data_IF_498799876306
#
_entry.id   IF_498799876306
#
_cell.length_a   1.000
_cell.length_b   1.000
_cell.length_c   1.000
_cell.angle_alpha   90.00
_cell.angle_beta   90.00
_cell.angle_gamma   90.00
#
_symmetry.space_group_name_H-M   'P 1'
#
loop_
_entity.id
_entity.type
_entity.pdbx_description
1 polymer ?
#
# COMPACT_ATOMS: atom_id res chain seq x y z
N UNK A 1 -3.92 -28.35 -3.59
CA UNK A 1 -4.55 -28.31 -1.92
C UNK A 1 -4.06 -27.04 -1.74
N UNK A 2 -4.60 -26.62 -0.15
CA UNK A 2 -4.31 -25.46 0.40
C UNK A 2 -2.83 -24.48 0.57
N UNK A 3 -1.94 -25.50 0.03
CA UNK A 3 -0.68 -25.37 0.19
C UNK A 3 -0.27 -24.45 -0.76
N UNK A 4 -0.95 -24.54 -2.12
CA UNK A 4 -0.75 -24.40 -3.48
C UNK A 4 -1.26 -23.20 -3.60
N UNK A 5 -2.44 -22.91 -3.25
CA UNK A 5 -3.21 -21.92 -3.31
C UNK A 5 -2.14 -21.09 -2.25
N UNK A 6 -1.45 -20.75 -1.44
CA UNK A 6 -0.55 -20.14 -0.44
C UNK A 6 0.56 -19.54 -1.31
N UNK A 7 1.28 -20.65 -1.72
CA UNK A 7 2.35 -20.97 -2.77
C UNK A 7 2.47 -19.62 -3.74
N UNK A 8 1.01 -19.82 -4.41
CA UNK A 8 0.38 -18.72 -5.80
C UNK A 8 -0.11 -17.51 -4.99
N UNK A 9 -0.64 -17.77 -4.34
CA UNK A 9 -0.94 -16.36 -3.31
C UNK A 9 0.30 -15.20 -3.24
N UNK A 10 1.28 -16.35 -2.52
CA UNK A 10 2.90 -15.74 -1.99
C UNK A 10 3.72 -15.35 -3.40
N UNK A 11 3.77 -16.21 -4.32
CA UNK A 11 4.60 -15.55 -5.44
C UNK A 11 3.33 -14.44 -6.11
N UNK A 12 2.46 -14.19 -6.28
CA UNK A 12 1.97 -13.07 -6.84
C UNK A 12 2.12 -12.21 -6.18
N UNK A 13 2.23 -12.19 -5.02
CA UNK A 13 2.66 -10.64 -4.37
C UNK A 13 3.73 -10.65 -4.34
N UNK A 14 5.05 -11.25 -4.37
CA UNK A 14 6.34 -11.10 -4.39
C UNK A 14 6.54 -10.47 -6.20
N UNK A 15 5.75 -11.21 -6.90
CA UNK A 15 5.99 -10.68 -8.38
C UNK A 15 5.06 -8.74 -8.86
N UNK A 16 4.05 -8.66 -7.90
CA UNK A 16 3.58 -7.45 -7.55
C UNK A 16 4.19 -6.54 -7.36
N UNK A 17 5.70 -6.91 -5.83
CA UNK A 17 6.09 -5.98 -5.20
C UNK A 17 7.05 -5.74 -6.30
N UNK A 18 7.67 -6.71 -6.89
CA UNK A 18 8.93 -6.05 -7.59
C UNK A 18 8.34 -5.29 -9.05
N UNK A 19 6.93 -5.25 -9.60
CA UNK A 19 7.07 -4.66 -11.13
C UNK A 19 6.48 -3.28 -10.17
N UNK A 20 6.24 -2.88 -9.09
CA UNK A 20 5.58 -1.75 -8.30
C UNK A 20 6.93 -1.25 -8.16
N UNK A 21 8.12 -2.02 -7.27
CA UNK A 21 9.18 -1.56 -6.87
C UNK A 21 10.32 -0.57 -8.17
N UNK A 22 9.71 -1.36 -9.46
CA UNK A 22 10.62 -1.07 -10.63
C UNK A 22 9.57 0.29 -10.95
N UNK A 23 8.50 0.50 -10.78
CA UNK A 23 7.51 1.82 -10.61
C UNK A 23 8.34 2.71 -10.07
N UNK A 24 8.22 2.25 -8.81
CA UNK A 24 8.80 2.89 -7.78
C UNK A 24 10.34 3.90 -7.68
N UNK A 25 11.10 2.84 -8.50
CA UNK A 25 12.36 3.41 -9.14
C UNK A 25 11.96 4.96 -10.40
N UNK A 26 10.95 4.45 -11.17
CA UNK A 26 10.97 5.15 -12.14
C UNK A 26 10.68 6.88 -11.42
N UNK A 27 9.80 6.78 -10.39
CA UNK A 27 9.53 7.70 -9.40
C UNK A 27 10.05 8.31 -9.17
N UNK A 28 11.35 7.79 -8.36
CA UNK A 28 12.75 8.42 -7.73
C UNK A 28 13.08 8.82 -8.84
N UNK A 29 13.70 8.36 -9.95
CA UNK A 29 14.81 8.72 -11.23
C UNK A 29 14.11 9.95 -11.82
N UNK A 30 12.96 10.07 -12.39
CA UNK A 30 12.44 10.91 -12.97
C UNK A 30 11.39 11.87 -12.51
N UNK A 31 11.22 12.62 -11.08
CA UNK A 31 10.56 12.69 -10.94
C UNK A 31 9.90 14.07 -11.03
N UNK A 32 10.76 15.19 -11.86
CA UNK A 32 9.90 16.37 -12.28
C UNK A 32 9.74 15.94 -13.85
N UNK A 33 10.00 15.51 -14.42
CA UNK A 33 10.01 15.15 -15.86
C UNK A 33 8.41 15.04 -15.50
N UNK A 34 7.99 13.54 -15.10
CA UNK A 34 7.17 13.14 -14.67
C UNK A 34 5.51 13.82 -14.25
N UNK A 35 6.15 14.89 -13.39
CA UNK A 35 5.45 15.73 -13.00
C UNK A 35 4.88 16.55 -14.23
N UNK A 36 6.28 16.94 -14.97
CA UNK A 36 5.72 17.68 -16.16
C UNK A 36 4.89 17.58 -17.35
N UNK A 37 4.75 16.33 -17.17
CA UNK A 37 3.78 15.69 -18.11
C UNK A 37 2.54 16.05 -18.04
N UNK A 38 2.12 16.59 -16.75
CA UNK A 38 0.73 16.77 -16.13
C UNK A 38 0.43 18.26 -15.96
N UNK A 39 1.67 18.91 -15.61
CA UNK A 39 1.74 20.69 -15.18
C UNK A 39 2.54 21.25 -15.53
N UNK A 40 2.05 22.69 -16.37
CA UNK A 40 3.65 23.58 -16.05
C UNK A 40 4.09 24.80 -15.17
N UNK A 41 2.74 24.28 -13.99
CA UNK A 41 3.07 25.30 -12.80
C UNK A 41 4.16 24.52 -12.36
N UNK A 42 5.58 25.50 -11.96
CA UNK A 42 6.72 25.22 -10.85
C UNK A 42 6.34 24.43 -9.80
N UNK A 43 5.13 25.67 -9.76
CA UNK A 43 4.67 25.53 -7.68
C UNK A 43 4.30 24.10 -7.57
N UNK A 44 3.61 23.70 -8.65
CA UNK A 44 2.68 22.93 -8.25
C UNK A 44 4.26 21.42 -8.29
N UNK A 45 4.39 22.14 -9.22
CA UNK A 45 5.37 20.70 -9.43
C UNK A 45 6.77 20.66 -8.22
N UNK A 46 7.18 21.72 -7.20
CA UNK A 46 8.00 21.45 -6.52
C UNK A 46 7.23 20.77 -5.16
N UNK A 47 6.09 21.36 -5.07
CA UNK A 47 5.09 20.57 -4.02
C UNK A 47 4.96 19.42 -3.53
N UNK A 48 4.88 18.47 -5.56
CA UNK A 48 4.43 17.51 -6.19
C UNK A 48 5.63 16.53 -5.67
N UNK A 49 7.00 17.11 -6.10
CA UNK A 49 7.95 16.22 -6.04
C UNK A 49 8.60 15.35 -4.93
N UNK A 50 8.47 15.69 -3.61
CA UNK A 50 8.66 15.10 -2.59
C UNK A 50 7.91 13.65 -2.45
N UNK A 51 6.02 14.22 -3.06
CA UNK A 51 5.38 13.02 -2.68
C UNK A 51 5.51 11.72 -3.70
N UNK A 52 6.06 12.56 -4.50
CA UNK A 52 6.86 10.90 -5.79
C UNK A 52 7.60 9.79 -5.28
N UNK A 53 8.03 10.86 -3.99
CA UNK A 53 9.40 9.81 -3.04
C UNK A 53 8.52 8.94 -2.57
N UNK A 54 7.53 9.17 -1.23
CA UNK A 54 6.57 9.13 -0.63
C UNK A 54 5.94 7.70 -1.81
N UNK A 55 5.50 8.07 -2.64
CA UNK A 55 4.13 7.40 -3.25
C UNK A 55 5.58 5.93 -3.83
N UNK A 56 6.77 6.17 -4.18
CA UNK A 56 7.60 5.17 -4.63
C UNK A 56 7.95 3.90 -3.49
N UNK A 57 7.81 4.84 -2.22
CA UNK A 57 7.95 3.78 -1.14
C UNK A 57 6.44 2.77 -0.87
N UNK A 58 5.22 4.07 -0.92
CA UNK A 58 3.78 3.06 -0.99
C UNK A 58 3.93 1.90 -2.38
N UNK A 59 4.20 2.71 -3.57
CA UNK A 59 3.61 1.32 -4.43
C UNK A 59 3.77 -0.38 -3.89
N UNK A 60 4.78 -0.60 -3.84
CA UNK A 60 5.02 -1.36 -3.58
C UNK A 60 5.01 -2.09 -2.02
N UNK A 61 4.22 -1.44 -1.62
CA UNK A 61 3.61 -1.68 0.02
C UNK A 61 1.81 -1.70 -0.76
N UNK A 62 1.43 -1.16 -0.97
CA UNK A 62 0.18 -1.42 -1.63
C UNK A 62 -0.26 -2.25 -2.09
N UNK A 63 0.60 -2.84 -3.39
CA UNK A 63 0.76 -3.71 -3.74
C UNK A 63 0.88 -5.02 -3.32
N UNK A 64 1.29 -5.16 -2.00
CA UNK A 64 1.04 -6.52 -1.39
C UNK A 64 0.04 -6.46 -0.55
N UNK A 65 -0.52 -4.98 -0.18
CA UNK A 65 -1.58 -5.07 1.01
C UNK A 65 -2.80 -5.43 -0.05
N UNK A 66 -3.32 -4.92 -1.32
CA UNK A 66 -3.64 -5.26 -2.09
C UNK A 66 -3.98 -7.01 -2.35
N UNK A 67 -3.10 -7.25 -3.11
CA UNK A 67 -2.56 -9.04 -3.46
C UNK A 67 -3.20 -9.56 -2.08
N UNK A 68 -2.92 -9.41 -0.78
CA UNK A 68 -3.22 -10.34 0.08
C UNK A 68 -4.87 -10.24 0.69
N UNK A 69 -5.05 -8.90 0.32
CA UNK A 69 -6.67 -8.67 0.73
C UNK A 69 -7.50 -9.39 -0.45
N UNK A 70 -7.15 -9.21 -1.53
CA UNK A 70 -7.72 -9.90 -2.39
C UNK A 70 -7.97 -11.78 -2.28
N UNK A 71 -6.77 -12.02 -2.12
CA UNK A 71 -6.52 -13.18 -1.69
C UNK A 71 -7.32 -13.46 -0.54
N UNK A 72 -7.42 -13.00 0.35
CA UNK A 72 -8.48 -13.70 1.69
C UNK A 72 -9.95 -13.54 0.80
N UNK A 73 -10.50 -12.46 0.52
CA UNK A 73 -11.19 -12.35 -0.13
C UNK A 73 -12.16 -13.66 -0.93
N UNK A 74 -10.77 -14.03 -2.02
CA UNK A 74 -11.04 -14.89 -3.04
C UNK A 74 -11.28 -16.51 -2.34
N UNK A 75 -10.61 -16.92 -0.71
CA UNK A 75 -10.69 -17.71 0.32
C UNK A 75 -11.62 -17.79 1.06
N UNK A 76 -12.62 -16.42 0.76
CA UNK A 76 -14.01 -16.95 1.47
C UNK A 76 -13.39 -15.79 3.01
N UNK A 77 -12.39 -15.75 3.44
CA UNK A 77 -11.78 -15.08 4.69
C UNK A 77 -11.95 -13.35 4.52
N UNK A 78 -13.57 -12.94 3.97
CA UNK A 78 -13.95 -11.60 4.01
C UNK A 78 -14.10 -10.95 5.51
N UNK A 79 -14.51 -11.62 6.43
CA UNK A 79 -14.50 -10.95 7.87
C UNK A 79 -13.07 -10.34 8.11
N UNK A 80 -11.69 -11.19 8.16
CA UNK A 80 -10.54 -10.50 7.96
C UNK A 80 -9.92 -9.76 6.96
N UNK A 81 -10.40 -9.76 5.76
CA UNK A 81 -9.91 -8.44 5.29
C UNK A 81 -10.68 -7.45 5.61
N UNK A 82 -12.16 -7.56 5.50
CA UNK A 82 -12.58 -6.38 6.40
C UNK A 82 -11.60 -5.52 7.51
N UNK A 83 -11.30 -6.28 8.17
CA UNK A 83 -10.99 -5.51 9.83
C UNK A 83 -9.63 -5.09 9.40
N UNK A 84 -8.67 -5.87 8.46
CA UNK A 84 -7.33 -5.49 7.80
C UNK A 84 -7.58 -4.23 7.30
N UNK A 85 -8.57 -4.16 6.26
CA UNK A 85 -8.77 -2.94 5.53
C UNK A 85 -9.26 -1.36 6.24
N UNK A 86 -10.07 -1.60 7.22
CA UNK A 86 -10.98 -0.94 8.13
C UNK A 86 -9.74 -0.08 9.10
N UNK A 87 -9.09 -1.18 9.54
CA UNK A 87 -7.98 -0.73 10.98
C UNK A 87 -6.95 0.13 10.12
N UNK A 88 -6.31 -0.45 8.93
CA UNK A 88 -5.66 0.22 8.69
C UNK A 88 -5.92 1.39 7.50
N UNK A 89 -6.59 1.40 6.98
CA UNK A 89 -7.37 2.46 5.87
C UNK A 89 -8.35 3.26 6.31
N UNK A 90 -8.81 2.94 7.56
CA UNK A 90 -9.34 4.00 7.78
C UNK A 90 -8.85 4.75 9.66
N UNK A 91 -8.84 4.14 10.25
CA UNK A 91 -8.61 4.30 11.99
C UNK A 91 -7.11 4.67 11.50
N UNK A 92 -6.05 4.21 11.04
CA UNK A 92 -4.44 4.43 11.06
C UNK A 92 -4.15 5.39 10.34
N UNK A 93 -4.81 5.12 9.05
CA UNK A 93 -4.69 6.23 7.57
C UNK A 93 -5.43 7.87 8.68
N UNK A 94 -6.12 7.77 9.05
CA UNK A 94 -6.86 9.05 9.36
C UNK A 94 -5.99 9.38 10.65
N UNK A 95 -5.08 8.46 11.37
CA UNK A 95 -4.92 8.88 12.95
C UNK A 95 -3.19 9.70 12.19
N UNK A 96 -2.43 9.04 11.69
CA UNK A 96 -1.43 9.06 11.12
C UNK A 96 -1.56 10.24 10.30
N UNK A 97 -1.87 10.53 9.32
CA UNK A 97 -2.17 11.79 8.08
C UNK A 97 -2.98 12.77 9.44
N UNK A 98 -3.43 12.96 9.98
CA UNK A 98 -4.06 13.36 11.07
C UNK A 98 -2.55 14.65 12.02
N UNK A 99 -2.02 12.99 12.51
CA UNK A 99 -0.81 14.02 13.05
C UNK A 99 0.07 14.09 12.16
N UNK A 100 0.98 13.89 10.76
CA UNK A 100 1.79 14.64 9.88
C UNK A 100 1.55 15.87 9.83
N UNK A 101 -0.08 16.14 9.60
CA UNK A 101 -0.82 17.13 8.72
C UNK A 101 -1.11 18.47 10.06
N UNK A 102 -1.46 18.22 10.61
CA UNK A 102 -1.96 19.36 12.26
C UNK A 102 -0.98 19.50 13.06
N UNK A 103 -0.07 18.25 13.35
CA UNK A 103 0.99 18.53 14.69
C UNK A 103 2.24 18.41 13.71
N UNK A 104 2.51 17.95 12.94
CA UNK A 104 4.02 18.61 12.14
C UNK A 104 4.05 19.16 11.34
N UNK A 105 2.42 19.66 10.50
CA UNK A 105 2.86 20.70 10.09
C UNK A 105 3.61 20.14 8.39
N UNK A 106 3.33 19.44 8.11
CA UNK A 106 4.07 18.41 7.15
C UNK A 106 3.25 18.81 5.54
N UNK A 107 1.48 19.08 5.70
CA UNK A 107 1.00 19.54 4.39
C UNK A 107 0.99 18.36 3.79
N UNK A 108 1.52 18.55 2.32
CA UNK A 108 0.95 17.34 1.20
C UNK A 108 1.81 16.08 1.72
N UNK A 109 2.57 16.62 1.64
CA UNK A 109 3.86 15.14 2.29
C UNK A 109 3.19 14.10 3.43
N UNK A 110 2.93 14.87 4.53
CA UNK A 110 2.19 14.17 5.71
C UNK A 110 1.16 13.75 5.18
N UNK A 111 0.36 13.87 4.63
CA UNK A 111 -0.94 13.36 3.53
C UNK A 111 -0.48 11.86 2.59
N UNK A 112 0.44 12.23 2.45
CA UNK A 112 1.43 10.97 1.04
C UNK A 112 1.74 9.98 2.19
N UNK A 113 3.10 10.42 3.26
CA UNK A 113 3.24 9.51 4.06
C UNK A 113 2.38 8.54 4.93
N UNK A 114 1.38 9.65 5.64
CA UNK A 114 0.12 9.10 6.01
C UNK A 114 -0.26 7.81 5.45
N UNK A 115 -0.69 8.03 4.47
CA UNK A 115 -1.02 6.69 2.85
C UNK A 115 -0.32 5.77 2.96
N UNK A 116 1.79 6.12 3.41
CA UNK A 116 2.25 4.65 2.94
C UNK A 116 2.66 4.20 4.39
N UNK A 117 1.96 4.61 5.10
CA UNK A 117 2.17 3.44 7.02
C UNK A 117 0.30 3.07 6.89
N UNK A 118 -0.34 3.55 5.98
CA UNK A 118 -1.68 2.70 5.80
C UNK A 118 -1.39 1.30 5.51
N UNK A 119 -0.72 1.77 3.76
CA UNK A 119 -0.12 0.30 2.78
C UNK A 119 0.91 -0.45 3.44
N UNK A 120 1.50 -0.12 4.46
CA UNK A 120 2.73 -0.43 5.59
C UNK A 120 2.07 -1.44 6.08
N UNK A 121 1.18 -0.98 6.90
CA UNK A 121 0.32 -1.76 7.80
C UNK A 121 -0.37 -2.29 7.87
N UNK A 122 -1.53 -2.64 6.11
CA UNK A 122 -2.17 -3.61 5.66
C UNK A 122 -1.31 -4.81 5.29
N UNK A 123 -0.50 -4.23 4.35
CA UNK A 123 0.68 -5.34 3.91
C UNK A 123 1.33 -6.27 4.81
N UNK A 124 1.12 -5.58 5.99
CA UNK A 124 2.38 -6.74 7.16
C UNK A 124 0.79 -7.31 7.75
N UNK A 125 -0.40 -6.66 8.23
CA UNK A 125 -1.44 -7.36 8.21
C UNK A 125 -2.05 -8.47 7.84
N UNK A 126 -2.05 -7.99 6.32
CA UNK A 126 -2.45 -8.61 5.27
C UNK A 126 -1.62 -10.30 5.45
N UNK A 127 -0.74 -10.07 5.33
CA UNK A 127 0.43 -11.10 5.04
C UNK A 127 0.68 -12.17 6.46
N UNK A 128 0.23 -11.97 7.64
CA UNK A 128 0.26 -12.28 8.91
C UNK A 128 -1.30 -13.51 9.10
N UNK A 129 -2.23 -12.72 8.31
CA UNK A 129 -3.58 -13.43 8.42
C UNK A 129 -3.73 -14.36 7.61
N UNK A 130 -2.65 -13.90 6.47
CA UNK A 130 -2.60 -15.09 5.12
C UNK A 130 -1.96 -16.12 5.92
N UNK A 131 -0.90 -16.02 6.21
CA UNK A 131 0.36 -17.23 7.04
C UNK A 131 -0.45 -17.85 7.90
N UNK A 132 -1.63 -16.98 8.80
CA UNK A 132 -2.25 -17.73 9.84
C UNK A 132 -3.20 -18.91 9.28
N UNK A 133 -3.24 -19.35 7.64
CA UNK A 133 -4.12 -19.96 7.65
C UNK A 133 -5.23 -20.69 8.07
N UNK A 134 -6.14 -19.84 8.69
CA UNK A 134 -7.43 -19.65 9.24
C UNK A 134 -8.58 -19.70 8.23
N UNK A 135 -8.24 -19.19 6.73
CA UNK A 135 -8.77 -19.11 5.55
C UNK A 135 -9.04 -20.59 5.04
N UNK A 136 -7.80 -21.68 5.38
CA UNK A 136 -7.83 -22.72 5.00
C UNK A 136 -8.57 -23.34 5.54
N UNK A 137 -9.24 -23.06 6.93
CA UNK A 137 -10.07 -24.04 7.57
C UNK A 137 -11.87 -23.68 6.79
N UNK A 138 -11.79 -22.88 6.41
CA UNK A 138 -13.24 -23.03 5.69
C UNK A 138 -13.39 -23.62 4.96
N UNK A 139 -14.53 -24.38 5.04
CA UNK A 139 -15.12 -25.47 4.70
C UNK A 139 -15.79 -25.06 3.32
N UNK A 140 -15.28 -25.22 2.12
CA UNK A 140 -16.16 -25.08 0.85
C UNK A 140 -17.15 -25.82 0.57
#
# INVERSE_FOLDING_TARGET
>A
MPDDAEEAGLAAARLTVWVLAGVGVLYVAIPTWLLRAFTRDEGIVALAAPCLYAAALAAPLMGAGVVFSEALRGAGATREALVVTFLGGLLVRLAVTATFVFVLRWGLLGVWLGSTVDWGLRAWLGRLVFQRGRWKTAEV
#
